data_IF_787271285323
#
_entry.id   IF_787271285323
#
_cell.length_a   1.000
_cell.length_b   1.000
_cell.length_c   1.000
_cell.angle_alpha   90.00
_cell.angle_beta   90.00
_cell.angle_gamma   90.00
#
_symmetry.space_group_name_H-M   'P 1'
#
loop_
_entity.id
_entity.type
_entity.pdbx_description
1 polymer ?
#
# COMPACT_ATOMS: atom_id res chain seq x y z
N UNK A 1 -1.13 -0.83 8.45
CA UNK A 1 -0.81 0.20 9.03
C UNK A 1 1.01 0.42 9.72
N UNK A 2 1.85 1.93 9.43
CA UNK A 2 2.98 1.71 9.87
C UNK A 2 3.02 2.42 11.47
N UNK A 3 3.99 1.69 11.88
CA UNK A 3 4.09 2.17 13.65
C UNK A 3 4.59 3.54 13.91
N UNK A 4 4.06 4.20 14.57
CA UNK A 4 4.22 5.29 15.05
C UNK A 4 5.74 5.34 15.89
N UNK A 5 6.88 5.95 16.45
CA UNK A 5 7.73 6.25 17.13
C UNK A 5 7.03 7.18 18.32
N UNK A 6 7.46 6.41 19.34
CA UNK A 6 7.06 6.98 20.50
C UNK A 6 7.28 8.33 21.52
N UNK A 7 8.08 8.73 20.54
CA UNK A 7 7.98 10.66 20.75
C UNK A 7 7.23 11.24 20.21
N UNK A 8 6.48 10.45 19.03
CA UNK A 8 5.97 11.07 18.06
C UNK A 8 4.38 10.73 18.50
N UNK A 9 3.72 9.78 19.47
CA UNK A 9 2.69 9.24 19.91
C UNK A 9 1.73 10.59 21.19
N UNK A 10 2.38 11.32 21.29
CA UNK A 10 2.29 12.67 21.92
C UNK A 10 1.74 13.54 20.92
N UNK A 11 2.26 14.21 19.90
CA UNK A 11 1.82 14.78 18.88
C UNK A 11 0.64 14.91 18.73
N UNK A 12 0.36 13.27 18.05
CA UNK A 12 -1.14 12.84 18.31
C UNK A 12 -1.88 12.43 19.02
N UNK A 13 -2.17 12.99 19.92
CA UNK A 13 -3.00 13.05 21.50
C UNK A 13 -4.10 13.56 21.43
N UNK A 14 -5.06 12.76 21.38
CA UNK A 14 -6.74 14.12 21.69
C UNK A 14 -7.56 13.20 22.50
N UNK A 15 -8.57 14.09 22.99
CA UNK A 15 -9.17 13.87 24.59
C UNK A 15 -10.45 13.30 24.16
N UNK A 16 -10.86 12.65 24.39
CA UNK A 16 -12.17 11.63 24.01
C UNK A 16 -13.02 11.58 25.88
N UNK A 17 -14.48 12.09 25.19
CA UNK A 17 -15.29 12.20 26.72
C UNK A 17 -16.44 11.18 26.47
N UNK A 18 -16.29 9.73 27.54
CA UNK A 18 -17.12 8.95 27.22
C UNK A 18 -18.75 9.55 28.27
N UNK A 19 -19.47 9.70 27.06
CA UNK A 19 -20.71 10.22 27.02
C UNK A 19 -22.00 9.71 28.00
N UNK A 20 -21.51 8.35 28.20
CA UNK A 20 -22.12 7.68 29.14
C UNK A 20 -21.84 8.00 30.82
N UNK A 21 -20.61 8.36 31.01
CA UNK A 21 -20.05 8.64 32.24
C UNK A 21 -19.44 9.93 32.30
N UNK A 22 -19.68 10.38 31.21
CA UNK A 22 -18.93 12.48 31.46
C UNK A 22 -17.32 12.02 31.28
N UNK A 23 -16.40 11.24 31.96
CA UNK A 23 -15.13 10.71 32.23
C UNK A 23 -14.23 11.28 30.44
N UNK A 24 -13.47 12.25 30.43
CA UNK A 24 -12.41 12.60 30.12
C UNK A 24 -11.16 11.71 30.11
N UNK A 25 -10.83 11.07 29.04
CA UNK A 25 -9.40 10.55 28.61
C UNK A 25 -8.90 10.98 28.07
N UNK A 26 -7.33 11.36 27.91
CA UNK A 26 -6.66 11.39 26.67
C UNK A 26 -5.86 9.91 26.43
N UNK A 27 -6.15 9.98 24.86
CA UNK A 27 -5.77 8.68 23.93
C UNK A 27 -4.53 8.91 22.85
N UNK A 28 -3.72 8.34 22.17
CA UNK A 28 -2.85 8.63 21.58
C UNK A 28 -2.60 7.51 20.66
N UNK A 29 -2.01 7.79 19.66
CA UNK A 29 -2.41 6.94 18.39
C UNK A 29 -1.05 6.27 18.36
N UNK A 30 -0.77 4.86 18.32
CA UNK A 30 0.41 4.03 18.19
C UNK A 30 1.11 3.71 17.06
N UNK A 31 -0.26 3.90 15.92
CA UNK A 31 0.42 3.50 14.53
C UNK A 31 0.10 4.62 13.69
N UNK A 32 0.59 5.35 12.45
CA UNK A 32 0.03 6.61 11.51
C UNK A 32 -1.01 6.73 11.68
N UNK A 33 -1.71 8.09 12.11
CA UNK A 33 -2.98 8.35 11.89
C UNK A 33 -3.68 8.83 10.42
N UNK A 34 -4.73 8.06 10.56
CA UNK A 34 -5.66 8.37 8.75
C UNK A 34 -5.79 10.08 8.99
N UNK A 35 -5.12 10.55 7.56
CA UNK A 35 -5.89 12.64 7.67
C UNK A 35 -4.18 13.27 7.90
N UNK A 36 -3.08 12.19 8.80
CA UNK A 36 -2.03 13.19 8.84
C UNK A 36 -1.29 13.26 6.97
N UNK A 37 -0.75 14.47 6.77
CA UNK A 37 -0.53 15.10 5.40
C UNK A 37 0.66 14.25 5.01
N UNK A 38 1.54 14.09 6.01
CA UNK A 38 2.57 13.04 5.31
C UNK A 38 2.77 11.05 5.63
N UNK A 39 1.31 10.85 6.15
CA UNK A 39 1.33 9.45 6.35
C UNK A 39 1.66 8.58 5.05
N UNK A 40 1.27 9.10 4.26
CA UNK A 40 1.29 8.62 2.31
C UNK A 40 2.58 8.39 2.39
N UNK A 41 3.34 9.62 2.64
CA UNK A 41 4.89 9.59 2.31
C UNK A 41 5.56 8.37 2.83
N UNK A 42 5.55 8.51 4.37
CA UNK A 42 6.08 8.05 5.46
C UNK A 42 5.85 6.57 5.30
N UNK A 43 5.04 5.91 4.60
CA UNK A 43 4.11 4.61 4.65
C UNK A 43 4.92 4.40 3.03
N UNK A 44 4.74 5.01 2.29
CA UNK A 44 5.43 4.57 0.91
C UNK A 44 6.69 4.43 0.98
N UNK A 45 7.70 5.01 1.92
CA UNK A 45 9.37 4.80 2.15
C UNK A 45 9.55 4.01 2.68
N UNK A 46 9.01 3.40 4.23
CA UNK A 46 8.70 2.22 4.66
C UNK A 46 8.44 1.06 3.78
N UNK A 47 7.69 1.02 2.82
CA UNK A 47 7.49 0.52 2.00
C UNK A 47 8.36 0.25 0.97
N UNK A 48 8.63 0.82 0.42
CA UNK A 48 10.04 0.90 -1.02
C UNK A 48 11.10 -0.13 0.18
N UNK A 49 11.54 0.69 1.48
CA UNK A 49 12.39 -0.14 1.96
C UNK A 49 12.35 -1.81 1.87
N UNK A 50 11.25 -2.18 2.45
CA UNK A 50 10.58 -3.36 2.61
C UNK A 50 11.15 -3.85 1.14
N UNK A 51 10.68 -3.54 -0.25
CA UNK A 51 10.36 -4.36 -1.12
C UNK A 51 12.26 -4.48 -1.48
N UNK A 52 12.95 -3.14 -1.17
CA UNK A 52 14.65 -3.22 -1.57
C UNK A 52 15.14 -4.83 -1.34
N UNK A 53 14.45 -5.28 0.07
CA UNK A 53 14.99 -6.55 0.20
C UNK A 53 14.12 -7.69 0.06
N UNK A 54 13.43 -7.60 -0.92
CA UNK A 54 12.51 -8.75 -1.59
C UNK A 54 13.25 -9.57 -2.67
N UNK A 55 13.51 -10.48 -2.97
CA UNK A 55 14.04 -11.14 -3.94
C UNK A 55 13.47 -11.35 -5.35
N UNK A 56 12.02 -11.28 -5.14
CA UNK A 56 11.47 -11.02 -6.49
C UNK A 56 11.79 -9.88 -7.39
N UNK A 57 13.16 -9.23 -6.65
CA UNK A 57 13.57 -8.25 -8.24
C UNK A 57 15.13 -8.69 -8.94
N UNK A 58 15.15 -10.35 -8.89
CA UNK A 58 15.66 -10.81 -9.91
C UNK A 58 15.35 -11.45 -11.45
N UNK A 59 15.37 -9.98 -11.60
CA UNK A 59 15.91 -9.95 -13.45
C UNK A 59 14.77 -10.47 -14.65
N UNK A 60 13.36 -10.74 -14.24
CA UNK A 60 12.55 -10.92 -14.84
C UNK A 60 11.07 -10.34 -14.88
N UNK A 61 11.24 -9.56 -14.09
CA UNK A 61 10.16 -8.63 -13.37
C UNK A 61 10.15 -7.13 -13.11
N UNK A 62 9.17 -6.67 -13.81
CA UNK A 62 8.72 -4.74 -13.58
C UNK A 62 8.19 -4.63 -12.41
N UNK A 63 8.77 -4.01 -11.16
CA UNK A 63 8.01 -3.64 -9.99
C UNK A 63 7.86 -1.95 -10.07
N UNK A 64 6.51 -1.90 -9.71
CA UNK A 64 6.39 -0.02 -9.77
C UNK A 64 5.47 0.06 -8.21
N UNK A 65 6.02 1.07 -7.73
CA UNK A 65 5.73 1.29 -6.42
C UNK A 65 4.88 2.81 -6.54
N UNK A 66 3.50 3.17 -6.11
CA UNK A 66 3.10 4.36 -5.81
C UNK A 66 2.03 4.17 -4.17
N UNK A 67 2.88 5.23 -3.68
CA UNK A 67 2.91 4.88 -2.23
C UNK A 67 2.28 3.26 -1.52
N UNK A 68 0.88 2.86 -1.44
CA UNK A 68 0.19 1.52 -1.32
C UNK A 68 0.24 0.96 -2.28
N UNK A 69 0.05 1.72 -3.70
CA UNK A 69 0.08 0.76 -4.71
C UNK A 69 0.87 0.28 -5.59
N UNK A 70 1.04 -1.42 -5.61
CA UNK A 70 1.79 -1.78 -6.25
C UNK A 70 1.59 -2.58 -7.88
N UNK A 71 2.21 -2.59 -8.46
CA UNK A 71 2.10 -3.19 -9.77
C UNK A 71 3.75 -4.06 -9.88
N UNK A 72 3.21 -5.38 -10.09
CA UNK A 72 4.06 -6.07 -10.70
C UNK A 72 4.05 -7.14 -11.93
N UNK A 73 4.87 -6.64 -13.14
CA UNK A 73 4.45 -7.35 -14.25
C UNK A 73 5.67 -8.43 -14.63
N UNK A 74 5.47 -9.07 -15.57
CA UNK A 74 6.62 -10.42 -15.92
C UNK A 74 6.05 -10.55 -17.31
N UNK A 75 7.12 -11.10 -17.94
CA UNK A 75 6.91 -11.49 -19.45
C UNK A 75 6.09 -12.74 -19.62
N UNK A 76 5.84 -13.40 -18.69
CA UNK A 76 4.99 -14.38 -18.94
C UNK A 76 4.26 -14.71 -17.30
N UNK A 77 3.08 -15.36 -17.72
CA UNK A 77 2.07 -15.49 -16.73
C UNK A 77 1.94 -16.52 -15.69
N UNK A 78 2.91 -17.03 -16.11
CA UNK A 78 4.17 -18.30 -14.78
C UNK A 78 4.79 -17.56 -13.95
N UNK A 79 5.66 -16.70 -14.72
CA UNK A 79 6.35 -15.94 -14.00
C UNK A 79 5.44 -15.02 -12.80
N UNK A 80 4.63 -14.44 -13.34
CA UNK A 80 3.96 -13.10 -12.54
C UNK A 80 3.21 -13.96 -11.55
N UNK A 81 2.62 -15.24 -11.84
CA UNK A 81 2.12 -15.44 -10.64
C UNK A 81 3.15 -16.12 -9.42
N UNK A 82 3.72 -16.80 -9.75
CA UNK A 82 4.99 -17.26 -9.08
C UNK A 82 5.63 -15.88 -7.84
N UNK A 83 6.09 -14.78 -9.12
CA UNK A 83 6.77 -13.98 -8.41
C UNK A 83 5.83 -13.20 -7.53
N UNK A 84 4.58 -13.06 -7.89
CA UNK A 84 3.33 -12.81 -7.12
C UNK A 84 3.10 -13.25 -5.89
N UNK A 85 3.12 -14.71 -5.51
CA UNK A 85 2.94 -15.22 -4.81
C UNK A 85 4.10 -15.30 -3.60
N UNK A 86 5.24 -15.01 -4.44
CA UNK A 86 6.68 -15.10 -3.23
C UNK A 86 6.30 -13.57 -2.54
N UNK A 87 5.83 -12.31 -3.54
CA UNK A 87 5.65 -11.19 -2.90
C UNK A 87 4.51 -10.77 -2.29
N UNK A 88 3.79 -11.38 -2.24
CA UNK A 88 2.71 -11.67 -0.75
C UNK A 88 2.93 -12.60 0.16
N UNK A 89 3.89 -13.10 0.26
CA UNK A 89 4.43 -14.22 1.68
C UNK A 89 5.27 -13.22 1.99
N UNK A 90 6.33 -12.70 1.43
CA UNK A 90 7.41 -11.90 1.82
C UNK A 90 6.60 -10.62 2.56
N UNK A 91 5.22 -9.98 2.24
CA UNK A 91 4.66 -8.82 2.62
C UNK A 91 3.91 -9.12 3.87
N UNK A 92 3.38 -10.54 3.48
CA UNK A 92 2.84 -11.25 4.69
C UNK A 92 3.64 -11.50 6.02
N UNK A 93 4.72 -11.71 6.23
CA UNK A 93 5.76 -11.63 7.33
C UNK A 93 6.11 -10.93 7.61
N UNK A 94 6.37 -9.54 6.44
CA UNK A 94 6.29 -8.26 7.58
C UNK A 94 5.48 -7.68 7.98
N UNK A 95 4.04 -8.16 7.77
CA UNK A 95 2.94 -7.47 8.66
C UNK A 95 1.70 -6.51 7.75
N UNK A 96 2.32 -6.81 6.60
CA UNK A 96 1.45 -5.54 5.51
C UNK A 96 0.34 -6.70 5.20
N UNK A 97 -0.91 -5.99 4.73
CA UNK A 97 -2.17 -6.54 4.47
C UNK A 97 -2.77 -5.82 3.57
N UNK A 98 -3.10 -6.84 2.48
CA UNK A 98 -3.82 -7.08 1.46
C UNK A 98 -5.12 -6.89 1.23
N UNK A 99 -5.51 -6.06 0.29
CA UNK A 99 -7.43 -6.43 -0.26
C UNK A 99 -7.33 -7.41 -1.19
N UNK A 100 -7.58 -8.37 -0.67
CA UNK A 100 -7.99 -8.99 -1.80
C UNK A 100 -9.69 -9.15 -2.74
N UNK A 101 -10.11 -7.97 -2.31
CA UNK A 101 -11.13 -7.66 -3.29
C UNK A 101 -10.57 -6.42 -4.30
N UNK A 102 -9.58 -5.86 -3.89
CA UNK A 102 -8.87 -5.12 -4.98
C UNK A 102 -7.83 -5.10 -5.92
N UNK A 103 -7.22 -6.60 -5.55
CA UNK A 103 -5.96 -7.05 -6.50
C UNK A 103 -5.95 -7.88 -7.23
N UNK A 104 -6.59 -7.38 -8.86
CA UNK A 104 -6.27 -7.69 -9.97
C UNK A 104 -5.48 -8.44 -10.25
N UNK A 105 -4.97 -10.04 -9.36
CA UNK A 105 -3.88 -11.35 -10.07
C UNK A 105 -4.01 -11.47 -10.98
N UNK A 106 -2.82 -11.71 -11.64
CA UNK A 106 -2.51 -12.29 -12.80
C UNK A 106 -3.33 -12.07 -14.17
N UNK A 107 -3.47 -10.64 -14.47
CA UNK A 107 -4.48 -10.52 -15.58
C UNK A 107 -3.34 -9.69 -16.64
N UNK A 108 -3.84 -10.05 -17.87
CA UNK A 108 -3.14 -9.04 -19.08
C UNK A 108 -3.64 -8.03 -19.24
N UNK A 109 -4.49 -7.56 -18.62
CA UNK A 109 -4.95 -6.09 -18.79
C UNK A 109 -5.06 -5.61 -17.15
N UNK A 110 -4.23 -4.42 -16.87
CA UNK A 110 -4.78 -3.52 -15.25
C UNK A 110 -5.25 -2.58 -15.23
N UNK A 111 -5.68 -2.21 -14.44
CA UNK A 111 -5.82 -0.37 -14.05
C UNK A 111 -4.87 -0.15 -13.18
N UNK A 112 -4.35 0.77 -13.25
CA UNK A 112 -2.72 0.82 -11.65
C UNK A 112 -3.08 2.64 -12.45
N UNK A 113 -3.60 2.86 -11.15
CA UNK A 113 -3.44 4.68 -11.09
C UNK A 113 -4.50 5.32 -12.13
N UNK A 114 -5.66 4.99 -12.53
CA UNK A 114 -6.12 5.00 -13.32
C UNK A 114 -6.04 5.27 -14.82
N UNK A 115 -4.58 4.40 -14.88
CA UNK A 115 -4.29 3.94 -16.34
C UNK A 115 -4.65 2.91 -16.67
N UNK A 116 -5.21 2.30 -17.58
CA UNK A 116 -4.99 0.89 -18.13
C UNK A 116 -4.01 0.45 -19.05
N UNK A 117 -2.91 -0.54 -18.36
CA UNK A 117 -1.64 -1.30 -18.94
C UNK A 117 -1.84 -2.57 -19.32
N UNK A 118 -1.64 -2.91 -20.57
CA UNK A 118 -1.90 -4.01 -21.18
C UNK A 118 -0.97 -4.11 -22.17
N UNK A 119 0.08 -4.84 -21.96
CA UNK A 119 0.78 -5.47 -23.35
C UNK A 119 1.88 -4.47 -23.63
N UNK A 120 2.75 -3.79 -22.53
CA UNK A 120 3.16 -3.11 -22.76
C UNK A 120 2.86 -1.43 -23.78
N UNK A 121 1.30 -1.65 -23.47
CA UNK A 121 0.90 -0.15 -23.66
C UNK A 121 0.16 0.26 -22.27
N UNK A 122 -0.04 1.78 -23.06
CA UNK A 122 -0.82 2.23 -21.26
C UNK A 122 -1.57 3.41 -22.41
N UNK A 123 -2.90 3.59 -21.93
CA UNK A 123 -3.62 3.96 -21.66
C UNK A 123 -4.26 5.06 -20.51
N UNK A 124 -5.13 5.99 -21.16
CA UNK A 124 -5.99 6.73 -20.18
C UNK A 124 -7.06 5.96 -19.71
N UNK A 125 -7.29 5.62 -18.68
CA UNK A 125 -8.44 4.90 -17.89
C UNK A 125 -9.65 5.95 -17.94
N UNK A 126 -11.11 5.27 -18.73
CA UNK A 126 -12.58 5.63 -18.82
C UNK A 126 -12.95 6.75 -17.23
N UNK A 127 -12.83 6.29 -15.74
CA UNK A 127 -12.55 6.87 -15.04
C UNK A 127 -11.88 8.32 -14.75
N UNK A 128 -10.87 8.05 -15.42
CA UNK A 128 -10.00 9.72 -15.02
C UNK A 128 -10.46 11.07 -15.75
N UNK A 129 -11.88 10.92 -16.37
CA UNK A 129 -12.22 11.83 -17.40
C UNK A 129 -13.42 12.41 -16.08
N UNK A 130 -13.51 11.93 -14.84
CA UNK A 130 -14.86 12.38 -13.83
C UNK A 130 -14.40 12.60 -12.65
N UNK A 131 -13.05 13.67 -12.69
CA UNK A 131 -12.68 14.37 -11.37
C UNK A 131 -12.92 15.67 -11.94
N UNK A 132 -13.51 16.36 -11.80
CA UNK A 132 -14.04 18.16 -11.27
C UNK A 132 -12.63 18.77 -11.49
#
# INVERSE_FOLDING_TARGET
STALEENSQKIFAFEWEDLSTGRRTQLCWTVLPQGFKNSPTIFGAALTKELQHCSAKEEQITLLQCVDDILLGADTTEICKEKTVSLLSFLGMAGYRLSEKKAPLAKQTVIYLGFEISQGQQRLGNDREKRP
#
